data_IF_842070713480
#
_entry.id   IF_842070713480
#
_cell.length_a   1.000
_cell.length_b   1.000
_cell.length_c   1.000
_cell.angle_alpha   90.00
_cell.angle_beta   90.00
_cell.angle_gamma   90.00
#
_symmetry.space_group_name_H-M   'P 1'
#
loop_
_entity.id
_entity.type
_entity.pdbx_description
1 polymer ?
#
# COMPACT_ATOMS: atom_id res chain seq x y z
N UNK A 1 4.42 -12.05 12.49
CA UNK A 1 4.56 -10.45 12.60
C UNK A 1 4.72 -10.62 11.21
N UNK A 2 3.75 -9.99 10.30
CA UNK A 2 3.97 -9.61 8.70
C UNK A 2 4.57 -8.43 8.74
N UNK A 3 5.62 -8.43 8.08
CA UNK A 3 5.88 -7.36 8.20
C UNK A 3 5.70 -6.24 7.44
N UNK A 4 4.76 -6.06 6.50
CA UNK A 4 3.49 -5.12 6.30
C UNK A 4 2.73 -4.70 7.48
N UNK A 5 2.82 -5.34 8.60
CA UNK A 5 2.00 -4.89 9.88
C UNK A 5 2.78 -3.01 10.34
N UNK A 6 3.97 -3.44 9.80
CA UNK A 6 4.79 -1.73 10.38
C UNK A 6 3.96 -0.65 9.04
N UNK A 7 4.13 -1.18 7.70
CA UNK A 7 3.71 0.00 6.71
C UNK A 7 1.63 0.18 7.39
N UNK A 8 1.22 -1.43 8.12
CA UNK A 8 -0.13 -0.45 8.10
C UNK A 8 -0.09 0.94 9.38
N UNK A 9 0.69 0.13 10.06
CA UNK A 9 0.61 1.33 11.66
C UNK A 9 0.98 2.42 10.80
N UNK A 10 2.42 2.80 9.94
CA UNK A 10 2.58 4.28 9.07
C UNK A 10 1.25 4.92 8.68
N UNK A 11 0.54 3.80 7.77
CA UNK A 11 -0.73 4.25 7.49
C UNK A 11 -2.05 4.75 7.79
N UNK A 12 -2.13 4.19 9.19
CA UNK A 12 -2.90 4.64 10.50
C UNK A 12 -2.50 6.22 10.78
N UNK A 13 -1.32 6.24 10.99
CA UNK A 13 -0.63 7.84 11.44
C UNK A 13 -0.66 8.68 10.89
N UNK A 14 -1.02 8.70 9.35
CA UNK A 14 -1.03 9.49 8.25
C UNK A 14 -2.55 10.33 8.15
N UNK A 15 -2.31 11.75 8.05
CA UNK A 15 -3.95 12.42 7.85
C UNK A 15 -4.16 12.94 6.62
N UNK A 16 -2.99 12.69 5.76
CA UNK A 16 -3.12 13.87 4.40
C UNK A 16 -3.92 12.65 3.58
N UNK A 17 -5.13 12.42 3.05
CA UNK A 17 -6.12 11.65 1.95
C UNK A 17 -5.40 11.30 1.15
N UNK A 18 -4.32 11.91 0.54
CA UNK A 18 -3.31 11.30 -0.85
C UNK A 18 -2.13 11.63 -0.19
N UNK A 19 -0.96 10.57 -0.35
CA UNK A 19 0.17 11.08 -0.88
C UNK A 19 1.18 9.44 -0.92
N UNK A 20 2.37 9.91 -1.51
CA UNK A 20 3.48 8.92 -2.58
C UNK A 20 4.44 8.67 -1.48
N UNK A 21 4.99 7.67 -1.86
CA UNK A 21 5.99 6.99 -1.10
C UNK A 21 7.25 5.79 -1.90
N UNK A 22 8.34 6.24 -2.09
CA UNK A 22 9.05 5.15 -2.64
C UNK A 22 9.05 3.94 -2.23
N UNK A 23 9.88 3.18 -2.87
CA UNK A 23 10.06 1.92 -2.61
C UNK A 23 10.81 1.72 -1.24
N UNK A 24 11.99 2.60 -1.28
CA UNK A 24 12.91 2.75 -0.38
C UNK A 24 12.08 2.89 0.64
N UNK A 25 11.61 4.14 0.56
CA UNK A 25 11.03 4.69 1.98
C UNK A 25 9.82 3.48 2.58
N UNK A 26 9.38 2.62 2.16
CA UNK A 26 8.41 1.47 2.13
C UNK A 26 9.16 0.85 2.77
N UNK A 27 10.51 0.02 1.82
CA UNK A 27 11.45 -1.06 2.65
C UNK A 27 11.94 -0.36 4.19
N UNK A 28 12.20 0.94 4.11
CA UNK A 28 12.49 1.45 5.62
C UNK A 28 11.51 1.09 6.45
N UNK A 29 10.16 1.47 6.60
CA UNK A 29 8.96 1.35 7.43
C UNK A 29 8.81 -0.06 7.69
N UNK A 30 9.31 -1.13 6.41
CA UNK A 30 8.79 -2.86 7.08
C UNK A 30 10.08 -3.18 7.52
N UNK A 31 11.35 -2.35 7.61
CA UNK A 31 12.30 -2.85 7.77
C UNK A 31 12.79 -3.86 7.30
N UNK A 32 12.54 -4.25 6.31
CA UNK A 32 13.00 -5.27 4.91
C UNK A 32 12.38 -4.37 3.47
N UNK A 33 13.49 -5.82 2.69
CA UNK A 33 13.36 -5.02 1.04
C UNK A 33 12.03 -5.60 0.44
N UNK A 34 11.48 -4.78 -0.36
CA UNK A 34 10.40 -5.49 -1.02
C UNK A 34 10.59 -6.34 -2.01
N UNK A 35 9.85 -7.54 -2.23
CA UNK A 35 10.14 -8.46 -3.93
C UNK A 35 10.20 -8.03 -4.50
N UNK A 36 10.90 -8.52 -5.50
CA UNK A 36 10.61 -8.07 -7.21
C UNK A 36 9.73 -8.12 -7.09
N UNK A 37 8.32 -8.64 -6.76
CA UNK A 37 7.14 -9.08 -7.44
C UNK A 37 6.51 -7.10 -7.03
N UNK A 38 6.99 -6.64 -6.27
CA UNK A 38 6.26 -5.57 -5.76
C UNK A 38 7.11 -3.94 -7.45
N UNK A 39 7.80 -4.46 -8.07
CA UNK A 39 7.90 -4.12 -9.30
C UNK A 39 6.18 -3.40 -10.68
N UNK A 40 5.27 -4.87 -10.07
CA UNK A 40 4.22 -5.12 -10.78
C UNK A 40 3.16 -4.01 -10.15
N UNK A 41 2.64 -3.49 -11.36
CA UNK A 41 1.56 -2.60 -10.68
C UNK A 41 0.49 -3.35 -10.11
N UNK A 42 0.50 -4.90 -10.54
CA UNK A 42 -0.73 -5.61 -10.13
C UNK A 42 -0.65 -6.17 -8.68
N UNK A 43 0.74 -6.19 -8.56
CA UNK A 43 1.24 -6.51 -6.90
C UNK A 43 0.37 -5.23 -5.87
N UNK A 44 0.35 -4.12 -6.62
CA UNK A 44 -0.10 -2.57 -5.58
C UNK A 44 -1.65 -2.46 -5.98
N UNK A 45 -1.80 -2.86 -7.18
CA UNK A 45 -3.02 -2.43 -7.53
C UNK A 45 -4.33 -3.01 -7.31
N UNK A 46 -5.13 -2.81 -5.71
CA UNK A 46 -6.07 -3.35 -5.12
C UNK A 46 -7.55 -3.82 -5.92
N UNK A 47 -7.46 -3.07 -7.67
CA UNK A 47 -8.92 -3.01 -8.31
C UNK A 47 -8.43 -4.53 -9.35
N UNK A 48 -7.31 -4.75 -9.62
CA UNK A 48 -7.12 -5.34 -10.58
C UNK A 48 -6.98 -7.03 -10.45
N UNK A 49 -6.62 -7.17 -9.29
CA UNK A 49 -6.70 -8.73 -9.03
C UNK A 49 -7.38 -9.03 -7.60
N UNK A 50 -8.54 -8.90 -7.39
CA UNK A 50 -9.30 -9.65 -6.38
C UNK A 50 -9.13 -10.94 -5.84
N UNK A 51 -8.82 -12.06 -6.80
CA UNK A 51 -8.00 -13.30 -5.94
C UNK A 51 -7.00 -13.13 -5.52
N UNK A 52 -6.56 -13.00 -5.49
CA UNK A 52 -4.78 -12.77 -4.90
C UNK A 52 -4.82 -12.38 -3.88
N UNK A 53 -5.04 -12.93 -2.41
CA UNK A 53 -4.73 -12.07 -1.08
C UNK A 53 -3.50 -11.90 -0.92
N UNK A 54 -2.67 -10.78 -1.04
CA UNK A 54 -1.24 -9.87 -0.85
C UNK A 54 -1.39 -9.20 0.43
N UNK A 55 0.18 -9.69 1.25
CA UNK A 55 0.03 -8.96 2.84
C UNK A 55 0.20 -7.36 2.46
N UNK A 56 1.12 -7.10 1.71
CA UNK A 56 1.05 -5.84 1.80
C UNK A 56 -0.31 -4.87 1.31
N UNK A 57 -1.33 -5.83 0.53
CA UNK A 57 -2.64 -5.34 0.23
C UNK A 57 -3.53 -5.03 1.49
N UNK A 58 -3.45 -6.07 2.03
CA UNK A 58 -4.95 -6.47 3.21
C UNK A 58 -3.62 -5.11 4.41
N UNK A 59 -2.54 -5.09 4.61
CA UNK A 59 -2.33 -4.06 5.51
C UNK A 59 -2.57 -2.12 5.16
N UNK A 60 -2.60 -2.54 4.08
CA UNK A 60 -3.20 -1.17 2.93
C UNK A 60 -4.83 -1.02 2.84
N UNK A 61 -5.45 -1.91 2.94
CA UNK A 61 -7.10 -1.91 3.38
C UNK A 61 -7.38 -1.59 4.78
N UNK A 62 -6.20 -2.80 5.38
CA UNK A 62 -6.33 -2.46 6.95
C UNK A 62 -6.34 -1.34 7.42
N UNK A 63 -5.59 -0.22 6.51
CA UNK A 63 -5.28 0.95 7.15
C UNK A 63 -6.37 1.87 6.64
N UNK A 64 -7.50 1.67 5.72
CA UNK A 64 -7.90 2.31 5.30
C UNK A 64 -7.27 2.94 3.76
N UNK A 65 -6.26 2.40 3.41
CA UNK A 65 -5.97 2.73 2.39
C UNK A 65 -5.98 2.01 0.46
N UNK A 66 -6.20 2.61 -0.17
CA UNK A 66 -5.47 1.86 -1.54
C UNK A 66 -4.30 2.46 -1.91
N UNK A 67 -3.52 1.46 -2.73
CA UNK A 67 -1.89 1.60 -2.82
C UNK A 67 -1.72 1.41 -4.58
N UNK A 68 -1.17 2.43 -5.53
CA UNK A 68 -1.64 2.27 -6.85
C UNK A 68 -0.20 2.57 -7.16
N UNK A 69 0.53 1.61 -7.83
CA UNK A 69 1.90 1.72 -8.36
C UNK A 69 2.14 3.48 -9.25
N UNK A 70 2.91 4.18 -9.45
CA UNK A 70 3.25 5.06 -9.70
C UNK A 70 3.93 5.02 -11.46
N UNK A 71 3.77 5.35 -12.36
CA UNK A 71 4.14 5.10 -13.51
C UNK A 71 5.84 5.39 -13.62
N UNK A 72 5.90 6.59 -12.80
CA UNK A 72 8.04 6.35 -12.21
C UNK A 72 8.31 5.18 -12.35
N UNK A 73 7.32 3.78 -11.67
CA UNK A 73 7.98 2.69 -11.44
C UNK A 73 8.85 2.48 -10.01
N UNK A 74 8.98 3.43 -9.24
CA UNK A 74 9.85 3.26 -8.01
C UNK A 74 9.09 3.78 -6.79
N UNK A 75 7.69 4.23 -7.34
CA UNK A 75 7.10 4.93 -5.66
C UNK A 75 5.42 4.25 -6.18
N UNK A 76 4.58 4.50 -5.16
CA UNK A 76 3.19 3.80 -4.76
C UNK A 76 2.61 4.91 -4.13
N UNK A 77 1.83 5.71 -5.13
CA UNK A 77 0.55 6.33 -4.32
C UNK A 77 -0.16 5.75 -3.38
N UNK A 78 -0.54 6.31 -1.91
CA UNK A 78 -1.87 5.77 -1.13
C UNK A 78 -2.75 6.55 -0.84
N UNK A 79 -3.81 6.56 -1.46
CA UNK A 79 -5.19 7.00 -1.15
C UNK A 79 -6.30 6.58 -0.30
N UNK A 80 -6.14 7.76 0.75
CA UNK A 80 -7.74 7.13 1.93
C UNK A 80 -8.52 6.63 1.16
N UNK A 81 -8.99 5.47 1.05
CA UNK A 81 -10.85 5.34 1.14
C UNK A 81 -11.27 6.25 1.68
N UNK A 82 -12.09 7.20 0.71
CA UNK A 82 -13.32 7.83 1.48
C UNK A 82 -14.16 6.47 2.00
N UNK A 83 -14.62 6.21 2.91
CA UNK A 83 -15.74 5.92 4.24
C UNK A 83 -16.77 6.44 2.76
N UNK A 84 -17.19 5.44 1.82
CA UNK A 84 -18.14 5.73 0.95
C UNK A 84 -19.59 5.37 2.11
N UNK A 85 -20.51 6.15 2.71
CA UNK A 85 -21.26 6.22 3.18
C UNK A 85 -22.31 5.65 2.32
N UNK A 86 -22.06 4.64 2.18
CA UNK A 86 -23.25 3.65 1.43
C UNK A 86 -23.93 2.84 2.77
N UNK A 87 -24.83 3.94 3.10
CA UNK A 87 -26.60 3.89 3.39
C UNK A 87 -27.32 2.65 3.56
#
# INVERSE_FOLDING_TARGET
MNDYDALRDYLLRQKQAEFILSFEQIEEIIGAALPRAANRASWWDSLRSPDIQMPQREACLAAGFKAVRMPDGQSVRFTKMKKDGRR
#
